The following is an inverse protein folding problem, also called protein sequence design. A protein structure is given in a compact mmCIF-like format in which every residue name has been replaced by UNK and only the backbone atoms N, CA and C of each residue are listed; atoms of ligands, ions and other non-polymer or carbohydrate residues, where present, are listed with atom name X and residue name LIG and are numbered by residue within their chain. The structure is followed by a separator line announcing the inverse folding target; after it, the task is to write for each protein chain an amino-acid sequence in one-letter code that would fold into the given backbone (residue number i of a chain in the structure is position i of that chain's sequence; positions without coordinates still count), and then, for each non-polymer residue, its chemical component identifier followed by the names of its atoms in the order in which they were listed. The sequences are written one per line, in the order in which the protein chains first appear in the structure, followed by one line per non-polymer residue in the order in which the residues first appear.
data_IF_075728357895
#
_entry.id   IF_075728357895
#
_cell.length_a   1.000
_cell.length_b   1.000
_cell.length_c   1.000
_cell.angle_alpha   90.00
_cell.angle_beta   90.00
_cell.angle_gamma   90.00
#
_symmetry.space_group_name_H-M   'P 1'
#
loop_
_entity.id
_entity.type
_entity.pdbx_description
1 polymer ?
#
# COMPACT_ATOMS: atom_id res chain seq x y z
N UNK A 1 -10.62 47.49 17.51
CA UNK A 1 -9.98 46.52 16.75
C UNK A 1 -9.69 45.21 17.19
N UNK A 2 -10.80 44.20 17.06
CA UNK A 2 -10.79 42.63 18.13
C UNK A 2 -10.25 42.13 16.79
N UNK A 3 -9.23 41.18 17.08
CA UNK A 3 -8.45 40.10 16.31
C UNK A 3 -9.44 38.44 16.30
N UNK A 4 -9.34 38.58 14.49
CA UNK A 4 -10.53 37.17 14.45
C UNK A 4 -9.28 35.71 14.68
N UNK A 5 -10.25 34.97 15.39
CA UNK A 5 -9.47 33.67 15.27
C UNK A 5 -9.86 33.20 14.40
N UNK A 6 -9.40 32.37 13.73
CA UNK A 6 -9.40 31.58 12.49
C UNK A 6 -9.89 30.26 13.12
N UNK A 7 -11.42 30.47 13.28
CA UNK A 7 -12.21 28.37 13.29
C UNK A 7 -11.13 27.40 12.62
N UNK A 8 -10.53 26.78 13.81
CA UNK A 8 -10.48 25.16 13.22
C UNK A 8 -11.49 24.95 13.17
N UNK A 9 -12.49 24.40 11.91
CA UNK A 9 -13.27 23.91 11.25
C UNK A 9 -12.86 22.12 11.64
N UNK A 10 -12.99 21.87 13.02
CA UNK A 10 -13.14 20.25 13.24
C UNK A 10 -14.02 19.64 12.59
N UNK A 11 -13.52 18.87 11.70
CA UNK A 11 -14.70 17.86 10.79
C UNK A 11 -15.02 16.72 11.75
N UNK A 12 -15.94 15.96 11.23
CA UNK A 12 -16.11 15.17 12.62
C UNK A 12 -15.20 13.86 11.95
N UNK A 13 -14.27 13.75 13.03
CA UNK A 13 -13.34 12.78 13.00
C UNK A 13 -13.92 11.53 12.72
N UNK A 14 -13.79 10.84 11.13
CA UNK A 14 -14.29 9.40 11.53
C UNK A 14 -12.72 8.29 12.32
N UNK A 15 -14.08 8.02 13.17
CA UNK A 15 -13.00 6.80 14.52
C UNK A 15 -12.37 6.10 13.20
N UNK A 16 -11.95 5.84 11.75
CA UNK A 16 -11.74 4.70 11.44
C UNK A 16 -9.91 4.94 11.08
N UNK A 17 -9.34 4.62 11.56
CA UNK A 17 -7.59 4.61 11.63
C UNK A 17 -7.53 3.74 11.03
N UNK A 18 -6.16 3.32 10.33
CA UNK A 18 -5.51 2.11 9.95
C UNK A 18 -6.38 0.87 10.70
N UNK A 19 -5.98 -0.55 9.89
CA UNK A 19 -6.70 -1.59 11.12
C UNK A 19 -6.06 -2.68 10.45
N UNK A 20 -5.39 -3.75 10.73
CA UNK A 20 -5.41 -5.03 10.54
C UNK A 20 -5.69 -6.56 9.80
N UNK A 21 -5.77 -6.56 8.75
CA UNK A 21 -6.23 -7.96 8.51
C UNK A 21 -5.19 -9.03 8.16
N UNK A 22 -5.13 -9.82 9.26
CA UNK A 22 -4.33 -11.35 9.11
C UNK A 22 -3.87 -12.53 7.92
N UNK A 23 -2.93 -12.76 7.61
CA UNK A 23 -3.03 -13.92 6.67
C UNK A 23 -4.39 -14.20 5.46
N UNK A 24 -4.72 -12.93 4.97
CA UNK A 24 -5.74 -12.95 4.10
C UNK A 24 -5.37 -13.83 2.76
N UNK A 25 -6.23 -14.64 2.77
CA UNK A 25 -6.08 -15.42 1.29
C UNK A 25 -5.35 -14.92 -0.22
N UNK A 26 -5.03 -15.17 -0.59
CA UNK A 26 -4.88 -15.13 -2.17
C UNK A 26 -4.95 -16.58 -2.79
N UNK A 27 -4.04 -16.44 -4.07
CA UNK A 27 -4.07 -17.66 -5.06
C UNK A 27 -3.38 -18.44 -4.62
N UNK A 28 -3.53 -19.72 -4.50
CA UNK A 28 -2.94 -21.21 -4.34
C UNK A 28 -2.09 -20.77 -3.05
N UNK A 29 -3.28 -20.61 -2.12
CA UNK A 29 -2.78 -21.13 -1.06
C UNK A 29 -2.01 -19.91 -0.23
N UNK A 30 -1.19 -18.97 -1.38
CA UNK A 30 -0.76 -18.04 -0.64
C UNK A 30 -1.69 -16.78 0.09
N UNK A 31 -0.77 -16.48 1.42
CA UNK A 31 -1.78 -15.22 2.17
C UNK A 31 -0.65 -14.09 2.45
N UNK A 32 -1.41 -13.34 2.74
CA UNK A 32 -0.75 -11.94 2.82
C UNK A 32 -1.33 -11.01 4.47
N UNK A 33 -0.70 -10.47 5.48
CA UNK A 33 -1.19 -9.80 6.56
C UNK A 33 -1.29 -8.31 5.39
N UNK A 34 -2.34 -7.74 5.75
CA UNK A 34 -2.88 -6.37 4.90
C UNK A 34 -3.25 -5.10 6.04
N UNK A 35 -2.63 -4.28 5.93
CA UNK A 35 -3.06 -3.34 6.54
C UNK A 35 -4.48 -2.31 6.02
N UNK A 36 -5.42 -1.95 6.32
CA UNK A 36 -6.34 -1.74 5.20
C UNK A 36 -6.91 -0.18 6.20
N UNK A 37 -6.94 0.87 5.49
CA UNK A 37 -7.21 2.09 6.02
C UNK A 37 -8.93 2.93 5.34
N UNK A 38 -10.10 2.73 5.75
CA UNK A 38 -10.99 3.82 5.20
C UNK A 38 -10.68 4.39 4.66
N UNK A 39 -11.76 4.70 3.59
CA UNK A 39 -12.09 6.55 3.28
C UNK A 39 -12.23 7.29 4.47
N UNK A 40 -11.90 8.77 3.91
CA UNK A 40 -12.46 9.76 5.33
C UNK A 40 -13.46 10.18 4.94
N UNK A 41 -13.74 10.55 3.55
CA UNK A 41 -14.65 11.41 3.07
C UNK A 41 -15.56 10.54 1.95
N UNK A 42 -16.49 10.46 1.57
CA UNK A 42 -17.70 9.37 0.99
C UNK A 42 -17.72 10.25 -0.89
N UNK A 43 -17.39 9.30 -1.62
CA UNK A 43 -17.27 9.56 -3.00
C UNK A 43 -18.69 10.03 -3.23
N UNK A 44 -18.71 10.98 -3.71
CA UNK A 44 -20.04 11.26 -4.85
C UNK A 44 -20.46 10.09 -5.76
N UNK A 45 -19.39 9.77 -6.55
CA UNK A 45 -19.05 8.48 -7.62
C UNK A 45 -19.72 6.91 -7.53
N UNK A 46 -20.39 6.66 -8.29
CA UNK A 46 -20.88 4.98 -8.10
C UNK A 46 -20.20 4.14 -7.97
N UNK A 47 -18.84 4.42 -8.51
CA UNK A 47 -17.81 3.40 -8.78
C UNK A 47 -16.42 4.10 -7.50
N UNK A 48 -16.25 2.61 -6.72
CA UNK A 48 -15.30 2.56 -5.76
C UNK A 48 -13.73 2.94 -6.21
N UNK A 49 -12.58 3.38 -5.79
CA UNK A 49 -11.79 3.49 -5.72
C UNK A 49 -10.34 2.78 -4.92
N UNK A 50 -9.44 1.72 -5.11
CA UNK A 50 -8.36 0.90 -3.63
C UNK A 50 -7.29 1.82 -4.60
N UNK A 51 -6.75 2.15 -3.08
CA UNK A 51 -4.86 2.31 -3.29
C UNK A 51 -4.29 1.21 -2.66
N UNK A 52 -3.91 0.17 -3.82
CA UNK A 52 -2.59 -0.73 -3.33
C UNK A 52 -1.15 -0.28 -3.72
N UNK A 53 -0.93 -0.28 -1.87
CA UNK A 53 0.74 -0.28 -1.79
C UNK A 53 1.58 -1.21 -1.39
N UNK A 54 2.72 -1.54 -1.81
CA UNK A 54 3.98 -2.14 -1.64
C UNK A 54 4.71 -1.39 -0.90
N UNK A 55 5.44 -1.37 0.41
CA UNK A 55 6.28 -0.83 0.82
C UNK A 55 7.90 -1.31 0.29
N UNK A 56 8.73 -0.25 1.29
CA UNK A 56 9.82 -0.97 1.32
C UNK A 56 10.81 -1.60 1.87
N UNK A 57 11.84 -1.89 1.71
CA UNK A 57 12.75 -2.45 2.97
C UNK A 57 12.73 -1.26 4.14
N UNK A 58 12.99 -1.98 5.70
CA UNK A 58 12.43 -1.67 6.52
C UNK A 58 11.35 -1.60 7.34
N UNK A 59 10.51 -1.34 6.13
CA UNK A 59 8.65 -0.80 6.61
C UNK A 59 8.49 -2.69 6.99
N UNK A 60 7.69 -2.12 8.72
CA UNK A 60 7.16 -3.59 9.12
C UNK A 60 5.71 -3.10 9.96
N UNK A 61 5.34 -3.92 10.99
CA UNK A 61 4.31 -3.43 11.77
C UNK A 61 5.24 -2.76 12.77
N UNK A 62 4.80 -1.60 14.00
CA UNK A 62 5.57 -0.82 14.87
C UNK A 62 6.15 -1.55 15.63
N UNK A 63 5.72 -2.91 16.33
CA UNK A 63 6.53 -3.62 16.97
C UNK A 63 7.58 -4.38 16.62
N UNK A 64 7.30 -4.82 15.49
CA UNK A 64 8.63 -5.33 14.73
C UNK A 64 10.06 -4.20 14.40
N UNK A 65 9.31 -3.04 14.12
CA UNK A 65 10.56 -2.02 13.86
C UNK A 65 11.09 -1.41 15.50
N UNK A 66 10.22 -1.16 16.09
CA UNK A 66 10.77 -1.05 17.20
C UNK A 66 11.51 -1.50 18.15
N UNK A 67 11.48 -2.92 17.86
CA UNK A 67 12.36 -3.86 18.49
C UNK A 67 13.70 -4.15 18.04
N UNK A 68 13.96 -3.32 16.81
CA UNK A 68 14.99 -3.55 15.57
C UNK A 68 15.66 -2.05 15.38
N UNK A 69 17.64 -2.00 15.69
CA UNK A 69 18.38 -0.80 16.18
C UNK A 69 18.32 -0.60 14.53
N UNK A 70 17.71 -1.25 13.44
CA UNK A 70 18.26 -0.38 12.25
C UNK A 70 16.87 0.49 11.44
N UNK A 71 15.84 -0.02 12.14
CA UNK A 71 14.80 0.11 11.79
C UNK A 71 14.00 1.39 12.40
N UNK A 72 14.36 1.63 14.28
CA UNK A 72 13.42 2.12 15.05
C UNK A 72 13.85 3.59 14.86
N UNK A 73 14.63 4.33 13.98
CA UNK A 73 14.93 5.56 13.65
C UNK A 73 13.88 6.15 12.94
N UNK A 74 13.74 4.75 12.04
CA UNK A 74 12.18 5.00 10.97
C UNK A 74 10.58 4.48 11.26
N UNK A 75 10.64 4.78 12.19
CA UNK A 75 8.98 4.04 12.94
C UNK A 75 8.11 4.90 12.66
N UNK A 76 8.16 6.22 12.23
CA UNK A 76 7.28 6.93 11.60
C UNK A 76 6.50 6.76 10.61
N UNK A 77 7.19 5.91 10.11
CA UNK A 77 7.40 5.39 8.22
C UNK A 77 6.85 3.64 8.44
N UNK A 78 6.54 3.44 9.38
CA UNK A 78 6.11 2.40 9.39
C UNK A 78 4.58 1.68 8.80
N UNK A 79 3.79 0.62 8.56
CA UNK A 79 3.18 0.17 7.28
C UNK A 79 1.63 0.83 7.70
N UNK A 80 1.62 1.11 9.08
CA UNK A 80 0.31 1.75 9.37
C UNK A 80 0.39 3.14 9.52
N UNK A 81 0.83 3.66 9.59
CA UNK A 81 1.41 5.39 9.57
C UNK A 81 1.79 5.59 8.14
N UNK A 82 1.98 4.82 7.41
CA UNK A 82 1.85 4.88 5.44
C UNK A 82 0.70 4.45 5.50
N UNK A 83 0.05 3.79 5.85
CA UNK A 83 -1.41 3.81 5.50
C UNK A 83 -2.25 5.07 5.84
N UNK A 84 -2.30 5.67 7.02
CA UNK A 84 -2.78 6.96 7.09
C UNK A 84 -2.23 8.29 6.62
N UNK A 85 -0.66 7.85 6.43
CA UNK A 85 -0.58 9.12 4.83
C UNK A 85 -0.98 9.11 3.86
N UNK A 86 -0.93 7.84 3.24
CA UNK A 86 -1.79 8.00 1.94
C UNK A 86 -3.23 8.34 1.84
N UNK A 87 -3.57 7.38 2.93
CA UNK A 87 -5.50 7.81 3.17
C UNK A 87 -5.33 9.75 3.23
N UNK A 88 -4.58 10.41 3.42
CA UNK A 88 -4.56 12.07 3.52
C UNK A 88 -4.44 12.53 2.24
N UNK A 89 -3.49 11.44 1.55
CA UNK A 89 -3.10 11.78 0.27
C UNK A 89 -4.35 11.63 -0.83
N UNK A 90 -4.77 10.30 -0.69
CA UNK A 90 -6.25 9.78 -1.44
C UNK A 90 -7.75 9.78 -0.53
N UNK A 91 -8.33 10.61 0.40
CA UNK A 91 -8.93 10.65 1.22
C UNK A 91 -10.86 10.45 0.61
N UNK A 92 -10.72 10.04 -0.09
CA UNK A 92 -11.71 8.99 -0.91
C UNK A 92 -11.87 7.88 -1.19
N UNK A 93 -10.65 7.36 -1.28
CA UNK A 93 -10.41 5.76 -1.69
C UNK A 93 -9.81 5.14 -0.44
N UNK A 94 -9.89 3.68 -0.89
CA UNK A 94 -9.83 2.34 0.06
C UNK A 94 -7.94 2.29 0.39
N UNK A 95 -7.49 2.43 1.16
CA UNK A 95 -6.19 2.04 1.23
C UNK A 95 -6.01 0.66 1.38
N UNK A 96 -4.89 0.12 0.70
CA UNK A 96 -4.58 -1.59 1.26
C UNK A 96 -3.37 -1.17 1.16
N UNK A 97 -2.16 -1.75 2.48
CA UNK A 97 -1.13 -2.11 2.14
C UNK A 97 -0.93 -3.11 2.32
N UNK A 98 0.09 -3.88 1.32
CA UNK A 98 0.21 -5.23 1.67
C UNK A 98 1.18 -5.22 2.12
N UNK A 99 1.15 -6.20 3.32
CA UNK A 99 2.77 -6.42 3.64
C UNK A 99 3.94 -7.60 3.30
N UNK A 100 5.08 -7.42 2.90
CA UNK A 100 5.54 -8.74 2.15
C UNK A 100 5.69 -9.86 3.31
N UNK A 101 5.62 -10.93 2.73
CA UNK A 101 5.27 -12.29 3.26
C UNK A 101 6.29 -12.60 3.81
N UNK A 102 7.60 -12.11 3.98
CA UNK A 102 8.85 -12.45 4.85
C UNK A 102 9.10 -11.20 4.50
N UNK A 103 10.15 -10.85 6.02
CA UNK A 103 10.88 -9.87 5.93
C UNK A 103 12.37 -10.79 6.78
N UNK A 104 13.07 -10.55 5.53
CA UNK A 104 14.43 -11.33 5.99
C UNK A 104 15.37 -10.39 6.89
N UNK A 105 15.82 -10.44 7.91
CA UNK A 105 16.75 -10.62 8.64
C UNK A 105 16.24 -8.95 9.12
N UNK A 106 14.66 -8.82 9.67
CA UNK A 106 13.72 -7.95 9.95
C UNK A 106 13.87 -6.73 9.14
N UNK A 107 15.14 -6.76 7.91
CA UNK A 107 15.32 -5.33 7.38
C UNK A 107 14.39 -5.55 6.21
N UNK A 108 15.34 -6.59 4.85
CA UNK A 108 14.93 -6.95 3.86
C UNK A 108 13.06 -7.13 3.59
N UNK A 109 12.36 -6.16 2.80
CA UNK A 109 10.95 -7.01 2.42
C UNK A 109 11.07 -8.14 0.96
N UNK A 110 10.62 -9.47 1.34
CA UNK A 110 10.49 -10.67 0.51
C UNK A 110 9.44 -10.59 0.04
N UNK A 111 8.90 -9.98 -1.33
CA UNK A 111 7.59 -10.05 -1.82
C UNK A 111 7.19 -11.45 -2.53
N UNK A 112 7.82 -12.66 -1.72
CA UNK A 112 7.44 -13.97 -2.70
C UNK A 112 6.36 -14.52 -2.97
N UNK A 113 5.37 -13.81 -2.46
CA UNK A 113 3.92 -14.03 -2.93
C UNK A 113 3.35 -13.49 -4.08
N UNK A 114 4.70 -12.42 -4.61
CA UNK A 114 4.04 -11.80 -6.37
C UNK A 114 5.22 -11.86 -6.99
N UNK A 115 6.19 -11.99 -6.42
CA UNK A 115 7.42 -11.71 -7.38
C UNK A 115 8.49 -13.35 -6.81
N UNK A 116 9.13 -14.04 -7.69
CA UNK A 116 9.96 -14.95 -6.92
C UNK A 116 11.44 -13.76 -7.21
N UNK A 117 11.96 -14.43 -5.28
CA UNK A 117 13.27 -13.60 -5.03
C UNK A 117 14.17 -14.40 -4.31
N UNK A 118 15.57 -14.25 -4.23
CA UNK A 118 16.59 -15.12 -3.39
C UNK A 118 16.18 -14.58 -1.94
N UNK A 119 17.14 -15.08 -1.40
CA UNK A 119 16.86 -14.84 0.31
C UNK A 119 17.01 -13.37 1.37
N UNK A 120 17.64 -12.51 0.42
CA UNK A 120 17.34 -11.19 0.50
C UNK A 120 16.37 -10.32 -0.15
N UNK A 121 15.26 -10.87 -1.23
CA UNK A 121 14.51 -10.51 -2.31
C UNK A 121 14.64 -9.80 -2.91
N UNK A 122 16.07 -10.07 -3.56
CA UNK A 122 16.27 -9.60 -5.12
C UNK A 122 15.58 -9.99 -5.82
N UNK A 123 14.87 -9.50 -6.86
CA UNK A 123 13.83 -9.97 -7.52
C UNK A 123 14.17 -10.97 -8.59
N UNK A 124 13.60 -12.14 -9.32
CA UNK A 124 13.99 -12.83 -10.22
C UNK A 124 12.65 -13.00 -11.06
N UNK A 125 12.62 -11.88 -12.10
CA UNK A 125 11.00 -11.88 -12.56
C UNK A 125 10.65 -12.80 -13.79
N UNK A 126 9.89 -13.16 -13.62
CA UNK A 126 9.30 -14.31 -14.93
C UNK A 126 7.88 -13.88 -15.95
N UNK A 127 7.54 -14.46 -16.83
CA UNK A 127 6.61 -13.73 -17.47
C UNK A 127 5.43 -14.02 -16.98
N UNK A 128 5.23 -14.59 -15.89
CA UNK A 128 4.04 -15.27 -15.09
C UNK A 128 4.36 -15.65 -13.64
N UNK A 129 4.22 -15.54 -12.46
CA UNK A 129 3.78 -16.04 -11.20
C UNK A 129 2.20 -15.83 -10.68
N UNK A 130 1.81 -15.45 -11.06
CA UNK A 130 -0.05 -15.15 -10.87
C UNK A 130 -0.05 -14.20 -10.29
N UNK A 131 0.64 -13.35 -10.19
CA UNK A 131 0.93 -11.99 -8.97
C UNK A 131 -0.23 -11.14 -9.19
N UNK A 132 -1.03 -11.27 -10.76
CA UNK A 132 -2.22 -10.64 -11.14
C UNK A 132 -3.29 -11.23 -10.53
N UNK A 133 -3.03 -12.54 -10.38
CA UNK A 133 -4.17 -13.37 -9.97
C UNK A 133 -4.61 -13.25 -8.54
N UNK A 134 -3.27 -13.46 -7.79
CA UNK A 134 -2.96 -13.08 -6.22
C UNK A 134 -3.77 -11.67 -5.72
N UNK A 135 -3.02 -10.66 -6.52
CA UNK A 135 -4.07 -9.52 -6.17
C UNK A 135 -5.49 -9.69 -6.54
N UNK A 136 -5.77 -9.88 -7.61
CA UNK A 136 -7.31 -10.00 -7.30
C UNK A 136 -8.25 -10.35 -6.43
N UNK A 137 -7.79 -12.31 -5.49
CA UNK A 137 -8.14 -12.77 -4.70
C UNK A 137 -7.89 -12.37 -3.50
N UNK A 138 -6.74 -11.23 -3.20
CA UNK A 138 -6.52 -10.43 -2.17
C UNK A 138 -7.77 -9.43 -2.02
N UNK A 139 -8.19 -8.58 -3.30
CA UNK A 139 -8.97 -8.18 -3.29
C UNK A 139 -10.55 -8.75 -3.08
N UNK A 140 -10.80 -9.91 -3.44
CA UNK A 140 -12.38 -10.25 -3.56
C UNK A 140 -11.99 -10.45 -1.44
N UNK A 141 -11.06 -11.06 -1.55
CA UNK A 141 -11.43 -12.00 0.43
C UNK A 141 -10.89 -11.01 0.98
N UNK A 142 -10.22 -9.56 0.95
CA UNK A 142 -10.37 -8.35 2.07
C UNK A 142 -11.85 -8.03 1.95
N UNK A 143 -12.61 -8.11 0.90
CA UNK A 143 -14.13 -7.27 0.60
C UNK A 143 -14.75 -8.00 1.61
N UNK A 144 -14.83 -9.65 1.27
CA UNK A 144 -15.57 -10.24 2.21
C UNK A 144 -15.13 -10.39 3.87
N UNK A 145 -14.02 -10.35 3.85
CA UNK A 145 -13.48 -10.09 5.69
C UNK A 145 -13.80 -8.91 6.45
N UNK A 146 -13.80 -6.99 5.96
CA UNK A 146 -14.81 -6.08 5.58
C UNK A 146 -16.28 -6.46 5.92
N UNK A 147 -16.83 -6.96 5.05
CA UNK A 147 -18.22 -6.96 5.46
C UNK A 147 -18.41 -8.34 6.67
N UNK A 148 -17.77 -9.21 6.97
CA UNK A 148 -18.20 -10.04 8.13
C UNK A 148 -17.24 -9.59 8.94
N UNK A 149 -16.65 -8.73 9.31
CA UNK A 149 -15.97 -8.10 10.71
C UNK A 149 -16.64 -7.65 11.27
N UNK A 150 -17.33 -7.95 12.51
CA UNK A 150 -17.70 -7.28 13.86
C UNK A 150 -17.68 -5.90 14.04
N UNK A 151 -18.73 -4.77 14.00
CA UNK A 151 -17.66 -2.97 14.10
C UNK A 151 -17.25 -3.27 14.97
N UNK A 152 -17.45 -3.70 16.48
CA UNK A 152 -16.95 -3.41 17.99
C UNK A 152 -15.29 -4.14 17.64
N UNK A 153 -14.86 -5.04 16.66
CA UNK A 153 -13.74 -5.64 16.69
C UNK A 153 -13.28 -4.72 16.09
N UNK A 154 -13.36 -3.92 14.55
CA UNK A 154 -12.92 -2.63 13.96
C UNK A 154 -12.55 -1.85 15.02
N UNK A 155 -13.40 -1.09 15.75
CA UNK A 155 -13.09 -0.08 16.86
C UNK A 155 -12.02 -0.75 17.77
N UNK A 156 -12.05 -1.87 18.61
CA UNK A 156 -10.68 -2.18 18.99
C UNK A 156 -9.15 -2.24 18.55
N UNK A 157 -9.20 -2.50 17.63
CA UNK A 157 -8.18 -2.32 16.63
C UNK A 157 -7.54 -1.14 16.62
N UNK A 158 -8.43 -0.41 15.67
CA UNK A 158 -7.98 1.52 15.70
C UNK A 158 -7.91 1.78 16.86
N UNK A 159 -8.36 1.68 17.97
CA UNK A 159 -7.57 1.82 19.33
C UNK A 159 -6.19 1.50 19.66
N UNK A 160 -6.37 0.32 19.04
CA UNK A 160 -5.02 -0.34 19.70
C UNK A 160 -3.44 0.23 18.74
N UNK A 161 -4.08 0.79 17.62
CA UNK A 161 -3.18 1.45 16.78
C UNK A 161 -2.88 3.25 17.02
N UNK A 162 -4.25 3.59 17.31
CA UNK A 162 -3.54 5.09 18.13
C UNK A 162 -3.35 5.09 19.01
N UNK A 163 -2.95 4.19 20.04
CA UNK A 163 -2.40 4.36 21.78
C UNK A 163 -0.63 4.20 20.99
N UNK A 164 -0.26 3.67 19.95
CA UNK A 164 1.05 3.08 19.86
C UNK A 164 1.65 4.30 18.77
N UNK A 165 0.75 4.97 18.21
CA UNK A 165 1.80 6.56 17.96
C UNK A 165 1.41 7.48 18.27
N UNK A 166 1.24 7.48 19.57
CA UNK A 166 1.31 8.82 20.47
C UNK A 166 2.70 8.45 21.55
N UNK A 167 3.98 7.81 21.55
CA UNK A 167 4.98 8.26 22.08
C UNK A 167 5.91 9.19 21.47
N UNK A 168 5.97 10.00 21.64
CA UNK A 168 6.95 11.11 21.33
C UNK A 168 8.55 10.75 21.42
N UNK A 169 9.20 10.67 20.32
CA UNK A 169 10.48 10.18 20.18
C UNK A 169 11.22 11.48 21.33
N UNK A 170 11.95 10.71 22.41
CA UNK A 170 13.08 11.40 22.95
C UNK A 170 14.41 11.47 21.84
N UNK A 171 14.40 13.15 22.00
CA UNK A 171 15.46 13.52 20.70
C UNK A 171 16.95 13.03 22.01
N UNK A 172 17.44 12.14 21.58
CA UNK A 172 19.27 11.73 21.86
C UNK A 172 19.80 11.94 20.75
N UNK A 173 20.46 12.86 20.96
CA UNK A 173 21.44 13.35 19.37
C UNK A 173 22.94 12.28 19.94
N UNK A 174 22.34 10.78 19.21
CA UNK A 174 23.58 10.16 18.51
C UNK A 174 24.02 10.18 17.41
N UNK A 175 25.35 10.61 17.20
CA UNK A 175 26.33 10.93 15.73
C UNK A 175 25.67 9.84 15.01
N UNK A 176 25.01 9.87 13.93
CA UNK A 176 24.80 9.39 12.89
C UNK A 176 26.35 8.25 11.66
N UNK A 177 26.38 7.23 12.36
CA UNK A 177 27.39 6.41 11.87
C UNK A 177 26.10 5.89 10.48
N UNK A 178 25.65 6.36 9.43
CA UNK A 178 25.20 5.71 8.57
C UNK A 178 25.57 4.59 8.17
N UNK A 179 25.28 3.41 8.64
CA UNK A 179 25.68 2.14 7.68
C UNK A 179 24.65 1.89 7.14
N UNK A 180 24.80 1.81 5.70
CA UNK A 180 23.64 1.19 4.26
C UNK A 180 22.92 0.37 5.10
N UNK A 181 22.26 0.04 5.99
CA UNK A 181 21.23 -1.23 6.32
C UNK A 181 20.75 -1.96 5.21
N UNK A 182 19.81 -0.91 4.32
CA UNK A 182 19.57 -1.42 2.95
C UNK A 182 20.06 -2.41 2.19
N UNK A 183 21.74 -2.15 1.76
CA UNK A 183 21.99 -2.21 0.65
C UNK A 183 23.47 -2.91 0.68
N UNK A 184 23.91 -2.94 2.12
CA UNK A 184 25.57 -4.36 2.02
C UNK A 184 25.12 -5.62 1.74
N UNK A 185 25.60 -5.76 0.18
CA UNK A 185 25.87 -6.82 0.15
C UNK A 185 27.04 -6.99 -0.65
N UNK A 186 28.47 -6.77 0.69
CA UNK A 186 29.99 -7.11 0.15
C UNK A 186 30.01 -8.35 0.01
N UNK A 187 30.40 -9.25 -0.81
CA UNK A 187 31.07 -10.53 -1.08
C UNK A 187 31.08 -11.43 0.46
N UNK A 188 29.51 -12.51 0.51
CA UNK A 188 29.66 -13.73 1.48
C UNK A 188 30.00 -14.76 0.23
N UNK A 189 30.71 -15.48 -1.07
CA UNK A 189 30.77 -16.48 -1.67
C UNK A 189 30.93 -17.60 -0.17
N UNK A 190 30.38 -18.27 -0.02
CA UNK A 190 29.73 -19.25 0.80
C UNK A 190 30.40 -20.33 -0.32
N UNK A 191 31.77 -20.86 -0.08
CA UNK A 191 32.19 -21.53 -0.72
C UNK A 191 31.34 -23.17 0.00
N UNK A 192 30.82 -23.62 -1.39
CA UNK A 192 29.92 -25.42 -1.35
C UNK A 192 31.03 -25.90 -1.36
N UNK A 193 31.26 -27.12 -0.50
CA UNK A 193 32.14 -28.02 -0.13
C UNK A 193 31.35 -28.51 1.74
N UNK A 194 30.83 -29.56 1.62
CA UNK A 194 30.79 -30.77 2.20
C UNK A 194 29.46 -31.88 2.16
N UNK A 195 29.72 -33.09 1.45
CA UNK A 195 28.98 -34.04 1.56
C UNK A 195 28.77 -34.52 3.50
N UNK A 196 27.12 -34.88 3.07
CA UNK A 196 26.72 -35.79 4.22
C UNK A 196 25.94 -36.46 3.76
N UNK A 197 25.94 -38.32 3.89
CA UNK A 197 25.81 -39.33 3.28
C UNK A 197 23.75 -39.24 4.32
N UNK A 198 22.95 -39.88 3.47
CA UNK A 198 21.70 -40.22 4.50
C UNK A 198 21.85 -41.76 4.09
N UNK A 199 20.99 -42.49 5.63
CA UNK A 199 20.37 -43.40 5.53
C UNK A 199 18.68 -44.05 5.47
N UNK A 200 18.28 -44.06 4.74
CA UNK A 200 16.58 -44.06 4.83
C UNK A 200 16.74 -45.49 5.88
N UNK A 201 15.16 -45.33 6.32
CA UNK A 201 14.58 -45.87 7.18
C UNK A 201 13.38 -45.45 6.94
N UNK A 202 12.09 -46.50 7.03
CA UNK A 202 10.85 -46.49 7.08
C UNK A 202 9.71 -46.42 7.91
N UNK A 203 8.55 -45.95 8.18
CA UNK A 203 7.36 -46.49 9.00
C UNK A 203 7.14 -46.63 10.43
N UNK A 204 5.85 -46.16 11.14
CA UNK A 204 5.20 -46.59 11.56
C UNK A 204 4.09 -45.66 12.24
N UNK A 205 2.97 -45.76 12.13
CA UNK A 205 1.79 -45.48 12.33
C UNK A 205 1.51 -44.98 14.17
N UNK A 206 0.91 -44.49 14.35
CA UNK A 206 -0.24 -44.73 15.59
C UNK A 206 -1.11 -42.96 15.92
N UNK A 207 -2.51 -43.28 15.25
CA UNK A 207 -3.48 -42.95 16.06
C UNK A 207 -4.03 -41.75 17.07
N UNK A 208 -4.26 -40.95 16.89
CA UNK A 208 -5.38 -39.90 17.98
C UNK A 208 -6.47 -40.72 18.35
N UNK A 209 -6.38 -40.48 19.74
CA UNK A 209 -7.90 -40.85 20.65
C UNK A 209 -8.42 -39.72 21.02
N UNK A 210 -9.56 -39.12 20.98
CA UNK A 210 -10.25 -38.39 21.64
C UNK A 210 -10.67 -37.96 23.32
N UNK A 211 -10.69 -36.93 23.75
CA UNK A 211 -11.63 -36.80 24.76
C UNK A 211 -12.14 -35.62 24.33
N UNK A 212 -13.63 -35.57 24.43
CA UNK A 212 -14.79 -34.67 25.24
C UNK A 212 -14.93 -34.65 26.55
N UNK A 213 -15.21 -33.78 27.42
CA UNK A 213 -16.23 -33.21 28.88
C UNK A 213 -16.83 -32.12 28.46
N UNK A 214 -17.68 -32.35 28.76
CA UNK A 214 -18.91 -31.10 28.70
C UNK A 214 -18.79 -29.71 30.13
N UNK A 215 -19.47 -29.07 29.92
CA UNK A 215 -20.21 -27.84 31.02
C UNK A 215 -20.77 -28.63 32.53
N UNK A 216 -20.38 -27.60 33.39
CA UNK A 216 -21.69 -26.41 33.32
C UNK A 216 -21.51 -26.38 35.18
N UNK A 217 -21.59 -25.16 35.30
CA UNK A 217 -21.88 -24.00 36.66
C UNK A 217 -21.21 -23.26 37.66
N UNK A 218 -21.01 -21.87 37.86
CA UNK A 218 -21.44 -21.09 38.32
C UNK A 218 -22.13 -19.74 38.28
N UNK A 219 -22.91 -19.05 38.31
CA UNK A 219 -23.50 -17.67 38.54
C UNK A 219 -22.81 -17.20 39.84
N UNK A 220 -22.72 -15.85 39.71
CA UNK A 220 -22.64 -15.03 40.63
C UNK A 220 -23.10 -13.45 39.90
N UNK A 221 -23.95 -12.68 40.66
CA UNK A 221 -24.61 -11.49 40.40
C UNK A 221 -24.28 -10.18 40.36
N UNK A 222 -24.07 -9.31 39.87
CA UNK A 222 -23.79 -8.07 40.01
C UNK A 222 -25.20 -7.24 39.04
N UNK A 223 -26.49 -7.05 39.49
CA UNK A 223 -27.20 -6.09 38.40
C UNK A 223 -26.86 -4.79 39.40
N UNK A 224 -26.40 -3.91 37.59
CA UNK A 224 -26.54 -2.80 38.28
C UNK A 224 -27.72 -1.98 37.39
N UNK A 225 -29.14 -1.42 37.75
CA UNK A 225 -29.89 -0.95 36.92
C UNK A 225 -29.82 -0.28 36.27
N UNK A 226 -29.11 0.15 35.17
CA UNK A 226 -29.31 1.41 34.67
C UNK A 226 -30.48 1.38 33.56
N UNK A 227 -31.83 2.25 34.12
CA UNK A 227 -33.09 2.23 33.15
C UNK A 227 -32.66 3.42 31.79
N UNK A 228 -32.18 2.24 30.70
CA UNK A 228 -32.43 3.09 29.09
C UNK A 228 -33.76 3.40 28.97
N UNK A 229 -34.13 4.89 28.41
CA UNK A 229 -35.53 4.56 27.96
C UNK A 229 -35.54 4.32 26.67
N UNK A 230 -36.42 4.52 25.54
CA UNK A 230 -36.54 3.69 24.32
C UNK A 230 -35.68 4.93 23.07
N UNK A 231 -35.90 5.88 23.43
CA UNK A 231 -35.69 7.36 22.36
C UNK A 231 -34.08 7.34 22.74
N UNK A 232 -33.57 6.36 23.88
CA UNK A 232 -31.85 6.67 23.73
C UNK A 232 -31.44 5.47 22.82
N UNK A 233 -32.09 4.54 23.13
CA UNK A 233 -31.85 3.31 22.34
C UNK A 233 -31.63 3.40 20.80
N UNK A 234 -33.04 4.47 20.15
CA UNK A 234 -32.99 4.88 18.89
C UNK A 234 -32.15 6.25 18.66
N UNK A 235 -31.38 6.80 19.11
CA UNK A 235 -30.28 7.88 19.22
C UNK A 235 -28.60 7.41 18.97
N UNK A 236 -28.86 6.06 19.83
CA UNK A 236 -27.32 5.26 19.54
C UNK A 236 -27.47 4.31 18.14
N UNK A 237 -28.72 3.95 17.46
CA UNK A 237 -28.74 3.54 16.83
C UNK A 237 -28.39 4.40 15.20
N UNK A 238 -28.88 5.78 15.46
CA UNK A 238 -28.87 6.66 14.67
C UNK A 238 -27.71 7.21 14.07
N UNK A 239 -26.12 7.24 15.08
CA UNK A 239 -25.11 7.33 15.03
C UNK A 239 -24.06 6.62 14.85
N UNK A 240 -24.40 5.10 15.07
CA UNK A 240 -23.83 3.49 14.26
C UNK A 240 -23.89 3.77 12.93
N UNK A 241 -24.82 4.04 11.97
CA UNK A 241 -24.60 4.14 10.68
C UNK A 241 -24.01 5.01 9.89
N UNK A 242 -23.24 6.52 10.49
CA UNK A 242 -22.91 7.29 9.82
C UNK A 242 -21.45 6.86 10.33
N UNK A 243 -20.52 6.04 11.02
CA UNK A 243 -19.04 6.23 11.42
C UNK A 243 -18.24 4.85 9.94
N UNK A 244 -19.54 4.03 9.65
CA UNK A 244 -18.73 2.64 9.12
C UNK A 244 -19.69 2.45 8.00
N UNK A 245 -20.09 3.72 7.10
CA UNK A 245 -20.63 3.83 5.99
C UNK A 245 -19.81 3.65 4.71
N UNK A 246 -18.79 2.81 4.73
CA UNK A 246 -17.81 2.45 3.72
C UNK A 246 -17.85 1.20 3.82
N UNK A 247 -18.51 0.13 4.73
CA UNK A 247 -18.73 -1.14 4.78
C UNK A 247 -19.75 -1.93 4.11
N UNK A 248 -20.94 -1.46 3.85
CA UNK A 248 -21.78 -1.85 3.51
C UNK A 248 -21.48 -2.42 2.07
N UNK A 249 -21.05 -1.50 0.81
CA UNK A 249 -20.66 -1.59 -0.65
C UNK A 249 -19.18 -1.93 -0.97
N UNK A 250 -18.75 -2.03 0.07
CA UNK A 250 -17.54 -2.54 -0.34
C UNK A 250 -16.85 -3.60 -1.27
N UNK A 251 -16.53 -3.44 -2.49
CA UNK A 251 -15.99 -4.41 -3.48
C UNK A 251 -14.75 -3.73 -3.81
N UNK A 252 -13.82 -4.15 -3.44
CA UNK A 252 -12.34 -3.72 -3.93
C UNK A 252 -12.23 -4.97 -4.70
N UNK A 253 -12.31 -5.84 -5.53
CA UNK A 253 -12.26 -6.47 -6.59
C UNK A 253 -13.44 -6.23 -8.18
N UNK A 254 -14.07 -5.21 -7.80
CA UNK A 254 -14.57 -3.76 -8.87
C UNK A 254 -14.07 -2.72 -9.05
N UNK A 255 -13.64 -2.36 -7.77
CA UNK A 255 -13.31 -0.89 -7.92
C UNK A 255 -11.95 -0.52 -8.78
N UNK A 256 -12.03 0.60 -9.25
CA UNK A 256 -10.68 0.68 -9.83
C UNK A 256 -9.20 0.83 -9.07
N UNK A 257 -8.32 0.82 -9.49
CA UNK A 257 -6.81 0.78 -9.04
C UNK A 257 -5.94 1.70 -8.95
N UNK A 258 -5.30 2.07 -8.09
CA UNK A 258 -4.35 2.73 -8.16
C UNK A 258 -3.34 2.17 -7.46
N UNK A 259 -2.03 1.59 -8.12
CA UNK A 259 -0.78 0.64 -7.53
C UNK A 259 0.31 1.73 -7.28
N UNK A 260 1.04 1.80 -6.50
CA UNK A 260 1.93 2.45 -5.28
C UNK A 260 2.88 1.20 -5.19
N UNK A 261 3.94 1.44 -5.63
CA UNK A 261 5.25 0.79 -5.33
C UNK A 261 6.21 1.52 -4.87
N UNK A 262 6.74 1.19 -3.34
CA UNK A 262 7.97 2.44 -3.04
C UNK A 262 9.20 1.42 -2.39
N UNK A 263 10.67 1.97 -2.83
CA UNK A 263 11.64 1.46 -2.48
C UNK A 263 11.39 0.00 -3.17
N UNK A 264 11.78 -1.22 -2.34
CA UNK A 264 11.61 -2.02 -2.75
C UNK A 264 10.21 -2.76 -3.26
N UNK A 265 9.38 -2.11 -2.41
CA UNK A 265 7.99 -2.56 -3.56
C UNK A 265 7.65 -2.20 -4.89
N UNK A 266 8.45 -1.59 -5.60
CA UNK A 266 8.52 -1.51 -6.97
C UNK A 266 9.35 -2.74 -7.79
N UNK A 267 10.07 -3.53 -7.05
CA UNK A 267 9.57 -4.99 -7.93
C UNK A 267 8.74 -5.55 -8.08
N UNK A 268 7.44 -5.46 -7.05
CA UNK A 268 5.85 -5.73 -7.18
C UNK A 268 5.65 -5.66 -8.69
N UNK A 269 5.54 -4.24 -8.80
CA UNK A 269 5.08 -3.11 -10.27
C UNK A 269 5.73 -3.79 -11.58
N UNK A 270 7.01 -4.43 -11.13
CA UNK A 270 7.78 -4.46 -12.62
C UNK A 270 7.68 -6.18 -12.64
N UNK A 271 6.62 -7.07 -11.89
CA UNK A 271 6.61 -8.26 -12.50
C UNK A 271 5.18 -8.26 -12.82
N UNK A 272 4.49 -7.59 -12.39
CA UNK A 272 2.98 -6.74 -12.96
C UNK A 272 3.59 -6.51 -14.64
N UNK A 273 4.11 -5.70 -14.95
CA UNK A 273 4.68 -5.49 -16.27
C UNK A 273 5.04 -6.96 -16.75
N UNK A 274 5.43 -7.73 -16.47
CA UNK A 274 5.92 -9.05 -17.20
C UNK A 274 4.68 -9.51 -17.38
N UNK A 275 3.58 -9.70 -16.41
CA UNK A 275 2.63 -10.44 -16.40
C UNK A 275 1.52 -10.00 -17.48
N UNK A 276 1.55 -8.51 -17.45
CA UNK A 276 0.52 -7.71 -18.52
C UNK A 276 1.39 -8.40 -19.89
N UNK A 277 2.41 -7.91 -20.35
CA UNK A 277 3.00 -8.55 -21.11
C UNK A 277 2.81 -10.09 -21.73
N UNK A 278 2.61 -11.22 -20.63
CA UNK A 278 2.55 -12.33 -21.23
C UNK A 278 0.92 -12.43 -21.66
N UNK A 279 0.06 -11.26 -20.78
CA UNK A 279 -1.39 -12.08 -20.95
C UNK A 279 -1.92 -11.19 -22.09
N UNK A 280 -0.98 -10.56 -22.77
CA UNK A 280 -1.56 -9.30 -23.86
C UNK A 280 -1.05 -10.00 -25.15
N UNK A 281 0.21 -10.90 -24.94
CA UNK A 281 0.68 -11.45 -26.03
C UNK A 281 0.94 -12.79 -26.32
N UNK A 282 1.25 -13.69 -25.30
CA UNK A 282 0.81 -14.89 -25.29
C UNK A 282 -0.12 -15.67 -24.65
N UNK A 283 -1.11 -15.03 -23.94
CA UNK A 283 -2.29 -15.66 -23.67
C UNK A 283 -3.42 -14.78 -23.99
N UNK A 284 -3.61 -14.13 -25.12
CA UNK A 284 -4.80 -13.26 -25.68
C UNK A 284 -6.05 -13.42 -25.64
N UNK A 285 -6.41 -15.12 -25.51
CA UNK A 285 -7.54 -15.22 -25.45
C UNK A 285 -8.14 -15.75 -23.87
N UNK A 286 -7.27 -15.80 -22.98
CA UNK A 286 -7.75 -15.76 -21.52
C UNK A 286 -8.30 -14.42 -21.05
N UNK A 287 -9.53 -14.34 -21.07
CA UNK A 287 -10.30 -13.30 -20.46
C UNK A 287 -10.10 -13.20 -19.03
N UNK A 288 -9.33 -14.36 -18.01
CA UNK A 288 -10.04 -14.10 -16.68
C UNK A 288 -9.53 -12.85 -16.00
N UNK A 289 -8.05 -12.20 -16.72
CA UNK A 289 -7.59 -11.34 -15.79
C UNK A 289 -7.60 -9.89 -16.99
N UNK A 290 -8.60 -9.77 -17.81
CA UNK A 290 -8.69 -8.38 -18.73
C UNK A 290 -9.57 -7.54 -17.63
N UNK A 291 -10.20 -8.04 -16.87
CA UNK A 291 -11.54 -7.24 -15.48
C UNK A 291 -10.40 -6.77 -15.16
N UNK A 292 -9.44 -7.30 -14.38
CA UNK A 292 -8.45 -6.65 -13.20
C UNK A 292 -7.61 -5.43 -13.99
N UNK A 293 -6.85 -5.74 -15.58
CA UNK A 293 -6.23 -5.24 -15.96
C UNK A 293 -6.73 -3.43 -16.38
N UNK A 294 -7.98 -3.78 -16.78
CA UNK A 294 -8.68 -2.52 -17.06
C UNK A 294 -9.47 -1.93 -15.87
N UNK A 295 -9.19 -2.01 -14.77
CA UNK A 295 -9.42 -1.66 -13.37
C UNK A 295 -8.28 -0.57 -13.39
N UNK A 296 -7.02 -1.14 -13.80
CA UNK A 296 -5.81 -0.65 -12.92
C UNK A 296 -5.75 1.04 -13.93
N UNK A 297 -5.80 2.40 -13.02
CA UNK A 297 -5.84 3.66 -13.77
C UNK A 297 -4.24 4.24 -13.54
N UNK A 298 -3.97 3.93 -12.82
CA UNK A 298 -2.33 4.75 -11.93
C UNK A 298 -1.40 3.46 -11.42
N UNK A 299 0.03 3.34 -12.08
CA UNK A 299 0.98 3.11 -11.34
C UNK A 299 1.86 4.24 -11.10
N UNK A 300 2.50 3.89 -9.78
CA UNK A 300 3.16 5.41 -9.03
C UNK A 300 4.67 4.30 -8.48
N UNK A 301 6.02 4.00 -9.05
CA UNK A 301 6.79 3.80 -8.50
C UNK A 301 7.96 5.22 -8.16
N UNK A 302 7.67 4.90 -6.07
CA UNK A 302 8.36 5.52 -5.67
C UNK A 302 9.59 5.45 -5.26
N UNK A 303 10.45 5.63 -5.61
CA UNK A 303 11.80 5.76 -5.01
C UNK A 303 12.72 4.32 -5.54
N UNK A 304 12.20 3.48 -6.56
CA UNK A 304 12.95 2.13 -6.35
C UNK A 304 14.09 1.88 -6.55
N UNK A 305 14.05 1.08 -5.48
CA UNK A 305 15.79 0.30 -5.32
C UNK A 305 15.55 -0.53 -4.90
N UNK A 306 16.56 -1.70 -4.73
CA UNK A 306 16.85 -3.20 -4.15
C UNK A 306 18.37 -3.36 -4.20
N UNK A 307 18.54 -4.40 -3.25
CA UNK A 307 20.03 -4.78 -3.17
C UNK A 307 20.54 -5.68 -4.55
N UNK A 308 20.34 -5.39 -5.63
CA UNK A 308 20.49 -6.42 -6.97
C UNK A 308 21.14 -5.27 -7.72
N UNK A 309 22.08 -5.87 -8.43
CA UNK A 309 22.74 -5.03 -9.16
C UNK A 309 22.24 -4.85 -10.72
N UNK A 310 21.11 -5.14 -11.32
CA UNK A 310 20.27 -5.04 -12.28
C UNK A 310 18.65 -5.18 -12.21
N UNK A 311 18.12 -4.93 -13.09
CA UNK A 311 16.39 -4.90 -12.62
C UNK A 311 15.85 -4.33 -11.88
N UNK A 312 16.59 -3.20 -11.76
CA UNK A 312 15.40 -2.22 -10.73
C UNK A 312 14.28 -1.49 -11.65
N UNK A 313 14.75 -1.01 -12.60
CA UNK A 313 13.90 -0.31 -13.61
C UNK A 313 13.75 -1.49 -15.13
N UNK A 314 12.65 -1.49 -15.33
CA UNK A 314 12.14 -2.18 -16.47
C UNK A 314 12.92 -1.56 -17.93
N UNK A 315 13.75 -2.24 -18.62
CA UNK A 315 14.70 -1.58 -19.87
C UNK A 315 14.35 -2.42 -20.66
N UNK A 316 13.33 -3.80 -21.32
CA UNK A 316 12.77 -4.24 -21.83
C UNK A 316 11.54 -3.19 -23.17
N UNK A 317 12.18 -3.04 -23.86
CA UNK A 317 10.91 -2.16 -25.11
C UNK A 317 10.05 -3.08 -25.40
N UNK A 318 9.85 -4.01 -25.75
CA UNK A 318 8.77 -5.33 -26.16
C UNK A 318 7.58 -4.83 -24.43
N UNK A 319 8.31 -4.84 -22.81
CA UNK A 319 7.49 -4.88 -21.95
C UNK A 319 6.82 -3.26 -21.89
N UNK A 320 7.89 -2.87 -22.39
CA UNK A 320 7.14 -1.07 -22.05
C UNK A 320 5.99 -0.33 -23.22
N UNK A 321 6.67 -1.11 -23.96
CA UNK A 321 4.98 -1.19 -25.08
C UNK A 321 3.52 -1.43 -25.00
N UNK A 322 3.64 -2.99 -24.15
CA UNK A 322 2.93 -3.33 -23.78
C UNK A 322 2.28 -2.82 -22.75
N UNK A 323 2.75 -2.01 -21.63
CA UNK A 323 2.58 -1.13 -21.13
C UNK A 323 2.09 -0.06 -21.19
N UNK A 324 2.38 1.16 -22.32
CA UNK A 324 1.98 2.08 -23.23
C UNK A 324 0.93 1.90 -23.81
N UNK A 325 0.53 0.43 -24.34
CA UNK A 325 -0.61 0.18 -24.91
C UNK A 325 -2.07 0.08 -23.86
N UNK A 326 -1.82 0.02 -23.45
CA UNK A 326 -2.61 -0.69 -21.99
C UNK A 326 -3.21 1.11 -21.30
N UNK A 327 -2.57 2.08 -21.33
CA UNK A 327 -3.44 3.55 -21.32
C UNK A 327 -2.99 3.45 -19.87
N UNK A 328 -2.62 3.17 -18.81
CA UNK A 328 -1.98 3.28 -17.69
C UNK A 328 -1.03 4.56 -17.31
N UNK A 329 -1.74 5.47 -16.39
CA UNK A 329 -0.78 6.79 -16.13
C UNK A 329 0.08 6.26 -15.03
N UNK A 330 1.11 6.73 -15.75
CA UNK A 330 2.34 6.53 -14.74
C UNK A 330 3.52 7.49 -14.46
N UNK A 331 3.74 7.27 -13.32
CA UNK A 331 4.02 8.23 -12.41
C UNK A 331 5.58 7.33 -11.80
N UNK A 332 6.56 8.66 -11.95
CA UNK A 332 8.29 8.49 -11.24
C UNK A 332 8.36 9.48 -10.45
N UNK A 333 8.66 9.01 -9.36
CA UNK A 333 9.26 10.03 -8.07
C UNK A 333 10.23 9.31 -7.58
N UNK A 334 11.34 10.01 -7.80
CA UNK A 334 12.33 9.66 -7.36
C UNK A 334 13.90 10.57 -6.81
N UNK A 335 14.83 10.04 -5.79
CA UNK A 335 15.23 10.98 -4.76
C UNK A 335 16.97 10.84 -5.22
N UNK A 336 17.50 11.57 -4.52
CA UNK A 336 18.82 11.39 -5.17
C UNK A 336 19.73 10.29 -4.51
N UNK A 337 18.94 9.81 -3.36
CA UNK A 337 19.28 8.54 -2.73
C UNK A 337 19.37 7.54 -3.65
N UNK A 338 18.57 7.08 -4.51
CA UNK A 338 18.38 5.94 -5.57
C UNK A 338 19.31 6.49 -6.86
N UNK A 339 18.96 8.09 -7.57
CA UNK A 339 19.71 7.70 -8.88
C UNK A 339 20.52 8.85 -8.95
N UNK A 340 21.37 9.25 -7.82
CA UNK A 340 22.58 10.12 -7.82
C UNK A 340 23.61 9.04 -6.76
N UNK A 341 23.51 7.85 -6.47
CA UNK A 341 23.93 6.97 -5.67
C UNK A 341 25.40 6.67 -6.55
N UNK A 342 26.87 6.90 -6.54
CA UNK A 342 27.69 6.34 -7.41
C UNK A 342 27.97 5.34 -7.28
N UNK A 343 27.56 4.08 -6.21
CA UNK A 343 28.03 2.99 -6.00
C UNK A 343 26.52 1.98 -6.41
N UNK A 344 25.80 3.02 -6.99
CA UNK A 344 24.47 2.23 -7.54
C UNK A 344 24.03 2.84 -9.25
N UNK A 345 25.15 2.71 -10.21
CA UNK A 345 24.97 3.90 -11.51
C UNK A 345 23.89 3.17 -12.71
N UNK A 346 23.78 1.86 -12.02
CA UNK A 346 22.59 1.02 -12.86
C UNK A 346 21.56 1.63 -12.78
N UNK A 347 20.80 2.08 -11.06
CA UNK A 347 19.01 2.29 -10.78
C UNK A 347 19.03 3.47 -11.68
N UNK A 348 20.37 4.90 -11.77
CA UNK A 348 20.25 6.02 -12.44
C UNK A 348 20.03 5.76 -14.23
N UNK A 349 20.34 4.88 -14.65
CA UNK A 349 20.94 4.60 -15.80
C UNK A 349 19.62 3.75 -16.95
N UNK A 350 19.31 2.88 -15.17
CA UNK A 350 17.90 1.86 -15.93
C UNK A 350 16.78 2.85 -15.91
N UNK A 351 16.44 3.71 -14.63
CA UNK A 351 15.27 4.70 -14.73
C UNK A 351 15.25 5.59 -16.12
N UNK A 352 16.73 6.03 -15.82
CA UNK A 352 16.30 6.85 -17.63
C UNK A 352 16.03 6.09 -18.60
N UNK A 353 15.91 4.80 -19.18
CA UNK A 353 15.57 4.43 -20.11
C UNK A 353 14.44 3.91 -19.82
N UNK A 354 13.97 3.33 -18.97
CA UNK A 354 12.29 3.44 -18.37
C UNK A 354 11.33 4.64 -18.95
N UNK A 355 12.18 5.96 -18.09
CA UNK A 355 11.39 6.92 -18.60
C UNK A 355 11.41 7.20 -20.03
N UNK A 356 12.97 7.63 -20.55
CA UNK A 356 12.96 7.83 -21.68
C UNK A 356 11.93 7.11 -23.02
N UNK A 357 11.74 5.81 -22.71
CA UNK A 357 11.39 5.05 -23.51
C UNK A 357 9.57 5.00 -23.63
N UNK A 358 9.41 5.23 -22.45
CA UNK A 358 7.85 5.04 -22.57
C UNK A 358 7.39 6.70 -22.93
N UNK A 359 8.30 7.65 -22.67
CA UNK A 359 7.53 8.77 -23.35
C UNK A 359 8.08 8.99 -24.98
N UNK A 360 8.80 8.12 -25.42
CA UNK A 360 9.19 7.65 -26.66
C UNK A 360 7.79 7.16 -27.46
N UNK A 361 7.65 6.28 -26.63
CA UNK A 361 6.46 5.20 -27.08
C UNK A 361 4.87 5.87 -26.99
N UNK A 362 4.91 7.43 -26.57
CA UNK A 362 4.20 8.16 -26.51
C UNK A 362 2.64 7.58 -24.89
N UNK A 363 3.51 6.75 -24.02
CA UNK A 363 2.62 6.82 -22.62
C UNK A 363 2.44 8.16 -22.06
N UNK A 364 1.51 7.86 -21.28
CA UNK A 364 1.16 9.16 -20.06
C UNK A 364 2.31 8.62 -18.94
N UNK A 365 3.40 9.45 -19.07
CA UNK A 365 4.34 9.40 -18.01
C UNK A 365 4.75 10.47 -17.52
N UNK A 366 4.57 10.79 -16.71
CA UNK A 366 5.12 12.00 -15.44
C UNK A 366 6.82 11.45 -14.74
N UNK A 367 7.76 12.20 -14.29
CA UNK A 367 8.80 12.13 -13.92
C UNK A 367 9.04 13.37 -13.10
N UNK A 368 9.22 13.20 -11.80
CA UNK A 368 9.50 14.59 -10.45
C UNK A 368 10.89 13.60 -9.98
N UNK A 369 12.09 14.52 -9.40
CA UNK A 369 12.90 14.26 -8.99
C UNK A 369 13.07 15.63 -7.64
N UNK A 370 12.62 14.63 -6.30
CA UNK A 370 12.61 15.32 -4.98
C UNK A 370 14.24 15.80 -4.68
N UNK A 371 13.80 16.80 -3.61
CA UNK A 371 14.83 17.08 -2.50
C UNK A 371 16.49 17.40 -3.98
N UNK A 372 16.58 17.42 -5.37
CA UNK A 372 17.89 17.54 -5.78
C UNK A 372 18.82 18.37 -5.30
N UNK A 373 18.47 19.21 -4.48
CA UNK A 373 19.46 20.43 -4.06
C UNK A 373 20.14 19.60 -2.76
N UNK A 374 19.35 18.41 -1.65
CA UNK A 374 20.38 17.62 -0.85
C UNK A 374 21.05 16.27 -1.10
N UNK A 375 22.35 16.60 -0.08
CA UNK A 375 23.10 15.35 -0.44
C UNK A 375 22.28 13.83 -0.22
N UNK A 376 22.31 12.83 -1.41
CA UNK A 376 21.90 11.59 -0.93
C UNK A 376 21.65 10.84 0.49
N UNK A 377 20.51 10.37 1.29
CA UNK A 377 20.83 10.39 2.52
C UNK A 377 19.45 8.94 2.64
N UNK A 378 19.37 7.88 3.79
CA UNK A 378 18.22 7.30 3.43
C UNK A 378 16.98 8.23 4.14
N UNK A 379 17.31 9.35 4.75
CA UNK A 379 15.89 9.76 5.27
C UNK A 379 14.93 10.62 4.22
N UNK A 380 15.86 11.08 3.10
CA UNK A 380 14.96 11.66 2.25
C UNK A 380 14.73 11.16 1.17
N UNK A 381 15.04 9.29 1.32
CA UNK A 381 14.39 7.92 0.83
C UNK A 381 13.06 8.08 1.09
N UNK A 382 12.66 7.94 2.64
CA UNK A 382 11.39 8.38 3.21
C UNK A 382 10.72 8.91 3.18
N UNK A 383 10.94 10.55 2.93
CA UNK A 383 10.36 11.82 2.98
C UNK A 383 10.00 11.82 1.65
N UNK A 384 10.07 10.74 0.64
CA UNK A 384 9.37 10.83 -0.64
C UNK A 384 8.03 10.86 -0.62
N UNK A 385 7.54 10.18 0.61
CA UNK A 385 6.31 9.65 0.74
C UNK A 385 5.11 10.57 1.48
N UNK A 386 6.14 11.75 1.90
CA UNK A 386 5.14 12.66 2.63
C UNK A 386 5.05 13.98 1.24
N UNK A 387 6.27 14.01 0.52
CA UNK A 387 6.15 14.95 -0.52
C UNK A 387 5.39 14.49 -1.85
N UNK A 388 4.96 13.53 -1.71
CA UNK A 388 4.44 12.49 -3.14
C UNK A 388 2.82 12.81 -2.17
N UNK A 389 2.26 12.61 -1.25
CA UNK A 389 1.33 13.05 -0.79
C UNK A 389 0.99 14.25 -1.14
N UNK A 390 1.59 15.06 -0.60
CA UNK A 390 1.66 16.39 -0.64
C UNK A 390 1.46 17.04 -2.40
N UNK A 391 1.77 16.30 -3.21
CA UNK A 391 2.00 16.82 -4.39
C UNK A 391 0.84 16.05 -5.10
N UNK A 392 0.03 14.97 -4.56
CA UNK A 392 -1.32 14.26 -5.01
C UNK A 392 -2.38 15.59 -4.49
N UNK A 393 -2.86 15.86 -3.12
CA UNK A 393 -3.27 16.30 -2.82
C UNK A 393 -3.47 17.77 -3.63
N UNK A 394 -2.44 18.95 -3.43
CA UNK A 394 -2.14 19.76 -4.50
C UNK A 394 -2.73 19.63 -6.21
N UNK A 395 -2.74 18.51 -6.66
CA UNK A 395 -3.13 18.07 -7.87
C UNK A 395 -4.77 17.89 -7.81
N UNK A 396 -5.07 17.39 -7.02
CA UNK A 396 -6.34 17.20 -6.79
C UNK A 396 -7.06 18.39 -6.23
N UNK A 397 -6.30 19.06 -5.64
CA UNK A 397 -7.48 21.20 -5.70
C UNK A 397 -7.21 21.95 -6.95
N UNK A 398 -6.09 21.29 -7.73
CA UNK A 398 -6.27 22.31 -9.21
C UNK A 398 -7.06 21.87 -9.97
N UNK A 399 -7.22 20.74 -10.39
CA UNK A 399 -8.30 20.21 -10.83
C UNK A 399 -9.30 20.31 -10.66
N UNK A 400 -9.98 20.56 -9.32
CA UNK A 400 -11.63 20.84 -8.58
C UNK A 400 -11.47 22.47 -9.11
N UNK A 401 -10.03 23.52 -9.05
CA UNK A 401 -10.78 24.74 -9.23
C UNK A 401 -11.21 24.71 -10.83
N UNK A 402 -10.58 24.12 -11.61
CA UNK A 402 -10.54 24.10 -13.33
C UNK A 402 -11.89 23.82 -13.68
N UNK A 403 -12.37 22.42 -13.00
CA UNK A 403 -13.73 21.90 -13.56
C UNK A 403 -14.89 23.09 -12.76
N UNK A 404 -14.43 23.74 -11.46
CA UNK A 404 -15.42 24.57 -10.88
C UNK A 404 -15.83 26.35 -12.10
N UNK A 405 -14.75 26.61 -12.43
CA UNK A 405 -14.09 27.87 -13.52
C UNK A 405 -15.07 27.34 -14.54
N UNK A 406 -14.88 26.57 -14.84
CA UNK A 406 -15.17 26.17 -16.41
C UNK A 406 -16.96 25.57 -16.24
N UNK A 407 -17.65 24.99 -15.09
CA UNK A 407 -18.92 25.51 -15.17
C UNK A 407 -19.58 26.65 -14.27
N UNK A 408 -19.13 27.63 -14.17
CA UNK A 408 -19.18 29.14 -13.74
C UNK A 408 -19.23 29.76 -15.62
N UNK A 409 -18.15 29.21 -16.06
CA UNK A 409 -18.42 30.14 -17.71
C UNK A 409 -19.40 29.26 -18.51
N UNK A 410 -19.94 27.86 -18.13
CA UNK A 410 -21.17 27.44 -19.02
C UNK A 410 -22.48 28.23 -19.03
N UNK A 411 -22.49 28.34 -17.23
CA UNK A 411 -23.80 29.15 -16.69
C UNK A 411 -24.10 30.50 -17.33
N UNK A 412 -22.94 31.29 -17.39
CA UNK A 412 -23.26 32.52 -17.74
C UNK A 412 -23.07 32.50 -19.29
N UNK A 413 -23.35 31.84 -20.15
CA UNK A 413 -23.81 31.43 -21.53
C UNK A 413 -25.08 31.13 -21.94
N UNK A 414 -25.44 30.37 -20.91
CA UNK A 414 -26.94 29.60 -20.99
C UNK A 414 -27.71 30.32 -20.26
N UNK A 415 -27.40 31.60 -19.43
CA UNK A 415 -28.55 32.27 -19.09
C UNK A 415 -29.74 33.29 -20.20
N UNK A 416 -30.78 33.02 -20.55
CA UNK A 416 -31.20 34.19 -21.79
C UNK A 416 -31.50 35.39 -20.70
N UNK A 417 -31.39 36.23 -21.27
CA UNK A 417 -31.58 38.27 -20.88
C UNK A 417 -33.20 38.10 -21.77
N UNK A 418 -33.68 37.75 -20.05
CA UNK A 418 -35.09 38.12 -19.66
C UNK A 418 -34.72 39.95 -19.63
N UNK A 419 -34.93 40.33 -20.73
CA UNK A 419 -34.75 41.61 -21.39
C UNK A 419 -36.61 41.79 -21.15
N UNK A 420 -36.66 42.54 -19.52
CA UNK A 420 -38.03 43.24 -18.87
C UNK A 420 -38.04 44.52 -19.32
N UNK A 421 -39.28 44.75 -20.23
CA UNK A 421 -39.68 46.05 -20.54
C UNK A 421 -39.22 47.30 -21.72
#
# INVERSE_FOLDING_TARGET
MLGGAAGRFCTPSSVAGPFRLCAVTGFQNRTNDIVYCPPLIRGNDEESTAVVYFGGDVQDFPESMETNRDSRGYMKYNLESTAALLRNGFPRFHIIVIRPVRMEFKTFSCFDNFVRGNNAGVPDHTPMNHALQHLEKLLQNISIRLKSLPDNEIVAQVASTSSASNSAPNNDGSQDMDIDILQVQDTVTVHAEDAMVFPCREETNNVITSIHSNASATNDIIQNNIHFSSADCQNLQMNKNNHMWWKDNVNLDKSKLILIGFSKGCVVLNQFIYEFHYLKTLTPDDSTMIRLLSRIREMYWLDGGHGGQKNTWITSRSLLETLTRLGINIHVHVTPYQVQDDRRPWIRKEEKIFTDMLRRLGAPVTRQLHFDSTAANLFTHFEVLQAFCQHIQMHNQQQHQMQGQQQQQHRTITDPVNDVK
#
